data_IF_685870838563
#
_entry.id   IF_685870838563
#
_cell.length_a   1.000
_cell.length_b   1.000
_cell.length_c   1.000
_cell.angle_alpha   90.00
_cell.angle_beta   90.00
_cell.angle_gamma   90.00
#
_symmetry.space_group_name_H-M   'P 1'
#
loop_
_entity.id
_entity.type
_entity.pdbx_description
1 polymer ?
#
# COMPACT_ATOMS: atom_id res chain seq x y z
N UNK A 1 1.96 -6.19 21.61
CA UNK A 1 1.35 -7.16 20.70
C UNK A 1 2.72 -8.03 20.72
N UNK A 2 2.48 -9.01 19.72
CA UNK A 2 3.42 -9.27 18.76
C UNK A 2 3.65 -8.94 17.64
N UNK A 3 4.91 -8.77 16.91
CA UNK A 3 4.88 -8.04 15.56
C UNK A 3 3.45 -8.67 14.95
N UNK A 4 3.07 -7.96 13.48
CA UNK A 4 2.09 -8.38 12.59
C UNK A 4 2.95 -8.84 11.04
N UNK A 5 2.41 -10.14 10.99
CA UNK A 5 3.34 -10.51 9.64
C UNK A 5 2.83 -10.01 8.54
N UNK A 6 3.00 -9.07 7.79
CA UNK A 6 2.81 -8.56 6.44
C UNK A 6 2.76 -9.24 5.29
N UNK A 7 3.13 -10.73 5.41
CA UNK A 7 2.92 -11.75 4.34
C UNK A 7 1.65 -11.76 4.13
N UNK A 8 0.88 -12.21 5.68
CA UNK A 8 -0.16 -12.84 6.16
C UNK A 8 -1.30 -11.64 5.96
N UNK A 9 -1.20 -10.97 6.91
CA UNK A 9 -1.98 -9.97 6.93
C UNK A 9 -1.62 -8.32 6.01
N UNK A 10 -2.55 -7.86 5.23
CA UNK A 10 -2.08 -6.22 4.79
C UNK A 10 -3.32 -5.15 5.37
N UNK A 11 -2.40 -4.54 5.79
CA UNK A 11 -3.13 -3.17 5.95
C UNK A 11 -4.81 -2.36 5.02
N UNK A 12 -6.16 -2.52 6.03
CA UNK A 12 -6.90 -2.34 4.73
C UNK A 12 -7.71 -1.09 5.62
N UNK A 13 -7.62 -0.22 6.17
CA UNK A 13 -7.86 0.99 6.86
C UNK A 13 -6.63 1.80 7.81
N UNK A 14 -6.37 3.06 7.73
CA UNK A 14 -6.25 3.72 8.51
C UNK A 14 -6.98 4.75 8.68
N UNK A 15 -7.48 4.90 10.32
CA UNK A 15 -8.28 6.28 10.57
C UNK A 15 -6.94 7.68 10.05
N UNK A 16 -7.58 8.73 10.34
CA UNK A 16 -6.61 10.26 10.84
C UNK A 16 -6.36 10.39 12.11
N UNK A 17 -4.97 10.60 12.26
CA UNK A 17 -4.95 10.58 13.87
C UNK A 17 -5.83 11.80 14.59
N UNK A 18 -6.06 11.26 15.95
CA UNK A 18 -6.81 12.39 17.05
C UNK A 18 -6.12 12.04 17.83
N UNK A 19 -6.41 13.04 18.78
CA UNK A 19 -5.84 13.71 20.07
C UNK A 19 -7.06 13.67 21.24
N UNK A 20 -6.73 12.78 22.07
CA UNK A 20 -7.86 12.36 23.51
C UNK A 20 -6.35 12.07 24.53
N UNK A 21 -7.01 13.40 25.77
CA UNK A 21 -6.13 13.36 26.82
C UNK A 21 -4.66 13.67 26.60
N UNK A 22 -4.10 14.05 25.86
CA UNK A 22 -2.94 14.88 25.13
C UNK A 22 -2.29 13.50 24.73
N UNK A 23 -2.81 12.28 24.20
CA UNK A 23 -2.18 11.16 23.67
C UNK A 23 -2.84 11.08 22.15
N UNK A 24 -1.89 11.58 20.96
CA UNK A 24 -2.05 11.19 19.98
C UNK A 24 -2.37 9.33 19.33
N UNK A 25 -3.74 9.03 18.65
CA UNK A 25 -3.64 7.63 18.62
C UNK A 25 -4.15 7.73 17.32
N UNK A 26 -3.96 6.82 16.12
CA UNK A 26 -4.91 6.31 14.94
C UNK A 26 -5.44 4.94 15.00
N UNK A 27 -6.16 4.56 14.46
CA UNK A 27 -6.78 2.94 13.96
C UNK A 27 -6.48 2.81 12.71
N UNK A 28 -5.79 1.74 13.08
CA UNK A 28 -5.59 0.73 11.39
C UNK A 28 -5.89 -0.76 11.53
N UNK A 29 -6.78 -0.80 10.47
CA UNK A 29 -7.07 -2.31 10.18
C UNK A 29 -6.45 -3.15 9.45
N UNK A 30 -6.04 -4.20 9.47
CA UNK A 30 -5.90 -5.41 8.97
C UNK A 30 -6.68 -6.16 8.27
N UNK A 31 -6.25 -6.84 7.02
CA UNK A 31 -7.21 -8.30 6.38
C UNK A 31 -6.33 -9.22 6.29
N UNK A 32 -6.64 -10.28 6.52
CA UNK A 32 -5.76 -11.39 6.20
C UNK A 32 -5.82 -11.83 4.62
N UNK A 33 -4.40 -11.75 4.03
CA UNK A 33 -4.44 -12.17 2.61
C UNK A 33 -4.10 -13.68 2.84
N UNK A 34 -4.55 -14.67 2.19
CA UNK A 34 -4.09 -15.79 1.93
C UNK A 34 -3.61 -16.39 0.25
N UNK A 35 -1.84 -15.85 0.47
CA UNK A 35 -1.36 -16.31 -0.44
C UNK A 35 -1.29 -18.10 -0.46
N UNK A 36 -1.84 -18.56 -1.75
CA UNK A 36 -1.43 -20.19 -1.65
C UNK A 36 0.00 -20.18 -1.13
N UNK A 37 0.54 -21.71 -1.08
CA UNK A 37 1.73 -21.56 -1.37
C UNK A 37 1.41 -22.02 -2.38
N UNK A 38 2.69 -21.32 -3.32
CA UNK A 38 2.77 -21.44 -4.63
C UNK A 38 3.75 -23.54 -4.54
N UNK A 39 3.09 -24.80 -4.52
CA UNK A 39 3.70 -25.80 -4.30
C UNK A 39 4.17 -26.36 -5.95
N UNK A 40 5.74 -25.33 -5.36
CA UNK A 40 6.82 -25.40 -6.48
C UNK A 40 6.25 -27.32 -7.42
N UNK A 41 5.70 -27.17 -8.52
CA UNK A 41 5.75 -28.02 -9.66
C UNK A 41 6.94 -28.89 -9.97
N UNK A 42 7.47 -29.38 -8.92
CA UNK A 42 8.84 -30.53 -9.62
C UNK A 42 8.13 -31.87 -9.46
N UNK A 43 7.34 -32.35 -10.62
CA UNK A 43 7.78 -33.49 -11.08
C UNK A 43 6.66 -33.83 -12.56
N UNK A 44 7.31 -34.23 -13.10
CA UNK A 44 7.31 -34.66 -14.77
C UNK A 44 6.48 -36.32 -14.60
N UNK A 45 5.18 -35.90 -15.56
CA UNK A 45 4.41 -37.06 -15.63
C UNK A 45 2.99 -36.52 -16.08
N UNK A 46 2.25 -36.90 -17.68
CA UNK A 46 1.46 -36.51 -17.92
C UNK A 46 0.82 -38.24 -18.70
N UNK A 47 0.04 -38.67 -19.20
CA UNK A 47 -1.52 -37.71 -18.68
C UNK A 47 -2.69 -39.55 -18.74
N UNK A 48 -3.71 -38.71 -18.06
CA UNK A 48 -4.79 -39.25 -18.73
C UNK A 48 -6.16 -38.84 -17.48
N UNK A 49 -7.48 -37.99 -17.93
CA UNK A 49 -8.82 -38.06 -18.05
C UNK A 49 -9.39 -38.73 -16.74
N UNK A 50 -10.14 -37.99 -15.58
CA UNK A 50 -11.76 -37.09 -16.21
C UNK A 50 -12.12 -36.79 -14.95
N UNK A 51 -13.07 -35.61 -14.86
CA UNK A 51 -14.74 -35.03 -14.57
C UNK A 51 -14.56 -35.05 -12.82
N UNK A 52 -15.04 -33.68 -12.42
CA UNK A 52 -15.52 -33.57 -11.71
C UNK A 52 -15.29 -33.11 -10.14
N UNK A 53 -14.40 -32.06 -9.77
CA UNK A 53 -14.49 -31.60 -8.87
C UNK A 53 -14.43 -29.91 -8.73
N UNK A 54 -15.48 -29.21 -8.96
CA UNK A 54 -15.49 -27.70 -8.42
C UNK A 54 -14.00 -27.45 -7.53
N UNK A 55 -13.19 -27.94 -8.06
CA UNK A 55 -11.66 -27.48 -6.79
C UNK A 55 -11.66 -26.15 -7.15
N UNK A 56 -12.32 -25.32 -6.38
CA UNK A 56 -12.23 -24.07 -6.35
C UNK A 56 -10.87 -23.19 -6.54
N UNK A 57 -11.12 -22.50 -7.85
CA UNK A 57 -10.03 -22.34 -8.30
C UNK A 57 -10.02 -20.42 -7.21
N UNK A 58 -9.61 -20.61 -6.08
CA UNK A 58 -8.88 -19.60 -5.67
C UNK A 58 -7.78 -19.29 -6.35
N UNK A 59 -8.50 -18.14 -7.23
CA UNK A 59 -8.17 -17.16 -8.18
C UNK A 59 -7.25 -16.30 -6.98
N UNK A 60 -6.01 -16.13 -7.02
CA UNK A 60 -5.49 -14.89 -6.13
C UNK A 60 -6.19 -13.87 -6.88
N UNK A 61 -7.54 -13.47 -5.94
CA UNK A 61 -8.26 -12.69 -6.80
C UNK A 61 -7.19 -11.54 -6.35
N UNK A 62 -6.41 -10.89 -7.43
CA UNK A 62 -5.74 -9.32 -7.50
C UNK A 62 -6.99 -8.31 -6.11
N UNK A 63 -6.05 -7.85 -5.47
CA UNK A 63 -6.87 -7.74 -4.25
C UNK A 63 -7.41 -5.83 -5.18
N UNK A 64 -7.54 -5.96 -5.94
CA UNK A 64 -8.07 -4.67 -7.45
C UNK A 64 -9.80 -4.37 -6.85
N UNK A 65 -10.05 -5.39 -5.72
CA UNK A 65 -11.07 -4.91 -5.40
C UNK A 65 -11.33 -4.31 -3.95
N UNK A 66 -10.02 -3.96 -3.49
CA UNK A 66 -9.52 -3.89 -2.31
C UNK A 66 -9.31 -2.05 -2.37
N UNK A 67 -9.82 -1.22 -2.41
CA UNK A 67 -9.92 0.25 -2.48
C UNK A 67 -8.08 0.59 -2.27
N UNK A 68 -7.83 1.11 -3.83
CA UNK A 68 -5.88 1.41 -4.11
C UNK A 68 -5.51 1.76 -3.19
N UNK A 69 -6.16 2.87 -1.72
CA UNK A 69 -5.27 3.05 -0.83
C UNK A 69 -5.93 3.25 0.79
N UNK A 70 -4.93 2.89 1.71
CA UNK A 70 -5.28 2.62 2.99
C UNK A 70 -4.43 3.75 3.82
N UNK A 71 -3.32 4.28 2.80
CA UNK A 71 -2.27 5.30 3.42
C UNK A 71 -3.04 6.63 3.41
N UNK A 72 -4.06 6.74 1.98
CA UNK A 72 -4.27 8.01 1.60
C UNK A 72 -5.06 8.86 2.35
N UNK A 73 -5.92 8.20 3.73
CA UNK A 73 -5.87 9.23 4.72
C UNK A 73 -5.44 9.87 5.80
N UNK A 74 -3.84 9.45 5.94
CA UNK A 74 -2.62 10.23 6.37
C UNK A 74 -2.44 11.14 5.86
N UNK A 75 -2.33 12.30 6.64
CA UNK A 75 -2.00 13.12 5.79
C UNK A 75 -0.78 13.37 5.55
N UNK A 76 -0.05 12.60 6.16
CA UNK A 76 1.33 12.35 5.67
C UNK A 76 1.78 11.65 4.49
N UNK A 77 0.38 10.60 3.88
CA UNK A 77 0.58 9.93 2.79
C UNK A 77 0.50 11.90 1.49
N UNK A 78 -0.20 12.13 1.87
CA UNK A 78 -0.16 13.61 0.94
C UNK A 78 1.09 14.47 0.83
N UNK A 79 2.05 14.69 1.62
CA UNK A 79 3.59 14.54 1.68
C UNK A 79 3.89 13.48 0.89
N UNK A 80 4.30 12.39 1.06
CA UNK A 80 5.17 11.33 0.58
C UNK A 80 4.87 11.21 -0.81
N UNK A 81 3.34 10.97 -1.49
CA UNK A 81 3.04 11.04 -2.77
C UNK A 81 3.20 12.72 -3.12
N UNK A 82 3.42 13.36 -3.06
CA UNK A 82 4.26 14.82 -3.48
C UNK A 82 5.64 14.55 -3.50
N UNK A 83 5.98 13.90 -2.97
CA UNK A 83 7.61 13.73 -2.69
C UNK A 83 8.05 12.41 -4.00
N UNK A 84 6.74 11.90 -4.09
CA UNK A 84 7.62 10.63 -5.59
C UNK A 84 7.01 11.45 -6.73
N UNK A 85 5.85 12.32 -6.72
CA UNK A 85 5.41 12.80 -7.55
C UNK A 85 6.66 13.87 -8.20
N UNK A 86 7.36 14.44 -7.46
CA UNK A 86 8.59 15.31 -7.99
C UNK A 86 9.42 14.26 -8.47
N UNK A 87 10.29 13.42 -7.13
CA UNK A 87 10.61 12.15 -8.27
C UNK A 87 10.64 11.77 -9.43
N UNK A 88 9.64 11.52 -9.61
CA UNK A 88 9.35 11.06 -11.15
C UNK A 88 8.89 11.71 -11.96
N UNK A 89 8.67 12.58 -11.93
CA UNK A 89 8.03 13.88 -13.12
C UNK A 89 8.73 15.14 -12.83
N UNK A 90 9.85 15.64 -11.95
CA UNK A 90 10.30 16.75 -11.71
C UNK A 90 11.32 17.19 -12.71
N UNK A 91 10.98 18.49 -12.78
CA UNK A 91 12.24 19.41 -13.67
C UNK A 91 13.39 19.28 -12.65
N UNK A 92 14.50 18.96 -13.43
CA UNK A 92 15.79 18.87 -12.85
C UNK A 92 16.18 20.85 -13.28
N UNK A 93 16.57 21.85 -12.23
CA UNK A 93 16.78 22.50 -12.62
C UNK A 93 17.93 23.32 -11.69
N UNK A 94 19.15 23.97 -12.37
CA UNK A 94 20.17 24.41 -11.12
C UNK A 94 19.25 25.86 -10.44
N UNK A 95 20.47 25.76 -9.28
CA UNK A 95 19.48 26.97 -7.98
C UNK A 95 21.26 27.46 -7.20
N UNK A 96 21.11 28.23 -6.73
CA UNK A 96 21.82 29.20 -5.84
C UNK A 96 22.91 28.55 -5.00
N UNK A 97 22.68 27.72 -4.72
CA UNK A 97 23.22 26.88 -3.79
C UNK A 97 24.33 26.01 -4.60
N UNK A 98 23.94 25.76 -5.69
CA UNK A 98 25.18 24.71 -6.75
C UNK A 98 25.05 23.43 -6.37
N UNK A 99 23.85 22.46 -6.03
CA UNK A 99 23.48 21.37 -6.02
C UNK A 99 22.64 20.85 -6.71
N UNK A 100 21.56 21.69 -7.53
CA UNK A 100 20.48 21.45 -8.14
C UNK A 100 19.61 21.09 -7.84
N UNK A 101 18.17 21.35 -8.13
CA UNK A 101 17.12 20.84 -7.35
C UNK A 101 15.53 19.82 -8.98
N UNK A 102 15.38 18.98 -7.84
CA UNK A 102 13.92 18.32 -9.17
C UNK A 102 12.75 18.91 -8.48
N UNK A 103 12.53 20.11 -9.26
CA UNK A 103 11.33 21.20 -8.70
C UNK A 103 9.78 20.28 -10.07
N UNK A 104 8.72 20.36 -8.88
CA UNK A 104 7.22 20.50 -9.73
C UNK A 104 6.43 21.81 -9.58
N UNK A 105 6.25 22.86 -10.26
CA UNK A 105 5.19 23.79 -10.20
C UNK A 105 3.78 23.44 -10.29
N UNK A 106 3.10 24.13 -9.13
CA UNK A 106 1.41 23.90 -8.56
C UNK A 106 1.30 23.26 -7.46
N UNK A 107 1.61 22.73 -6.62
CA UNK A 107 1.11 21.68 -5.98
C UNK A 107 0.39 21.96 -4.99
N UNK A 108 -0.49 21.17 -4.23
CA UNK A 108 -1.02 21.98 -2.90
C UNK A 108 -1.14 20.21 -1.99
N UNK A 109 -1.09 20.53 -0.44
CA UNK A 109 -1.21 19.54 0.34
C UNK A 109 -2.40 20.66 1.61
N UNK A 110 -2.90 19.51 1.73
CA UNK A 110 -3.91 20.20 3.14
C UNK A 110 -3.75 19.31 4.03
N UNK A 111 -3.90 19.78 5.48
CA UNK A 111 -3.29 19.47 7.03
C UNK A 111 -4.91 19.73 7.64
N UNK A 112 -5.28 18.84 8.48
CA UNK A 112 -6.48 18.74 9.86
C UNK A 112 -5.45 19.59 11.01
N UNK A 113 -5.37 20.82 11.19
CA UNK A 113 -4.86 20.96 12.83
C UNK A 113 -5.70 21.05 13.65
N UNK A 114 -6.68 19.97 14.33
CA UNK A 114 -7.42 19.62 15.44
C UNK A 114 -6.71 19.37 16.27
N UNK A 115 -6.52 20.72 17.26
CA UNK A 115 -5.60 20.80 18.96
C UNK A 115 -6.45 20.19 19.57
#
# INVERSE_FOLDING_TARGET
MPSVDFTIFRPWYSSFPKMENNIRHSFISYVRVRSSPVVSLNQNIDPFIDNNSDSIKFEVKDFSFLPKMIFERHEENMYLKLVQDIISEGTIKGDRTGTGTLSKFGSQVTFLLVY
#
